data_IF_297300754913
#
_entry.id   IF_297300754913
#
_cell.length_a   1.000
_cell.length_b   1.000
_cell.length_c   1.000
_cell.angle_alpha   90.00
_cell.angle_beta   90.00
_cell.angle_gamma   90.00
#
_symmetry.space_group_name_H-M   'P 1'
#
loop_
_entity.id
_entity.type
_entity.pdbx_description
1 polymer ?
#
# COMPACT_ATOMS: atom_id res chain seq x y z
N UNK A 1 4.11 20.30 6.28
CA UNK A 1 3.80 19.39 7.79
C UNK A 1 2.43 19.51 8.10
N UNK A 2 1.46 20.96 8.44
CA UNK A 2 0.33 20.27 8.69
C UNK A 2 -0.78 19.27 7.55
N UNK A 3 -0.43 19.69 6.55
CA UNK A 3 -1.45 18.84 5.42
C UNK A 3 -0.77 17.39 5.70
N UNK A 4 0.31 17.16 5.51
CA UNK A 4 0.98 16.11 5.41
C UNK A 4 0.42 15.10 6.55
N UNK A 5 0.61 15.65 7.62
CA UNK A 5 -0.30 14.96 9.43
C UNK A 5 -1.47 15.44 9.43
N UNK A 6 -2.32 16.06 8.86
CA UNK A 6 -3.78 15.61 8.26
C UNK A 6 -3.94 14.66 7.23
N UNK A 7 -3.82 14.31 6.21
CA UNK A 7 -3.58 13.01 5.39
C UNK A 7 -3.15 11.83 6.33
N UNK A 8 -2.05 11.51 7.03
CA UNK A 8 -1.67 10.98 7.56
C UNK A 8 -2.91 10.21 8.46
N UNK A 9 -3.43 11.07 9.27
CA UNK A 9 -4.31 11.47 10.12
C UNK A 9 -6.26 10.83 9.39
N UNK A 10 -6.21 11.26 8.26
CA UNK A 10 -7.08 10.68 7.47
C UNK A 10 -7.44 9.38 7.19
N UNK A 11 -6.05 8.85 6.99
CA UNK A 11 -5.64 7.42 5.96
C UNK A 11 -5.90 6.77 7.33
N UNK A 12 -5.32 6.89 8.44
CA UNK A 12 -5.26 6.39 9.79
C UNK A 12 -6.85 5.73 10.06
N UNK A 13 -7.37 6.37 10.04
CA UNK A 13 -9.02 6.64 10.07
C UNK A 13 -9.36 5.61 9.16
N UNK A 14 -9.25 5.87 7.98
CA UNK A 14 -9.80 5.08 7.10
C UNK A 14 -9.82 4.08 6.81
N UNK A 15 -8.34 3.36 7.79
CA UNK A 15 -8.10 1.83 7.65
C UNK A 15 -8.34 1.51 8.79
N UNK A 16 -8.82 1.97 9.93
CA UNK A 16 -9.59 1.27 11.61
C UNK A 16 -10.54 1.42 10.58
N UNK A 17 -11.26 2.28 9.77
CA UNK A 17 -13.20 1.76 9.00
C UNK A 17 -13.04 0.87 8.31
N UNK A 18 -12.11 0.67 7.75
CA UNK A 18 -11.84 -0.31 6.77
C UNK A 18 -11.80 -2.02 7.12
N UNK A 19 -10.64 -1.67 8.05
CA UNK A 19 -10.13 -3.05 8.99
C UNK A 19 -11.39 -3.53 9.95
N UNK A 20 -12.10 -2.30 10.75
CA UNK A 20 -13.52 -2.94 11.46
C UNK A 20 -14.62 -3.01 10.22
N UNK A 21 -14.59 -2.73 9.13
CA UNK A 21 -15.96 -3.19 8.42
C UNK A 21 -15.33 -4.79 7.36
N UNK A 22 -14.57 -4.87 7.37
CA UNK A 22 -13.60 -5.65 6.34
C UNK A 22 -14.05 -7.29 7.61
N UNK A 23 -13.60 -7.27 8.73
CA UNK A 23 -13.49 -8.37 9.83
C UNK A 23 -14.80 -8.47 10.06
N UNK A 24 -15.69 -7.98 10.49
CA UNK A 24 -17.03 -8.12 10.96
C UNK A 24 -18.33 -8.25 9.55
N UNK A 25 -18.09 -7.67 8.51
CA UNK A 25 -19.19 -7.76 7.07
C UNK A 25 -18.62 -9.20 6.71
N UNK A 26 -17.37 -9.14 6.54
CA UNK A 26 -17.05 -10.59 6.05
C UNK A 26 -17.26 -10.33 4.00
N UNK A 27 -16.97 -9.33 3.18
CA UNK A 27 -17.55 -8.98 2.15
C UNK A 27 -16.67 -10.24 0.60
N UNK A 28 -15.92 -11.10 1.60
CA UNK A 28 -15.16 -11.93 0.90
C UNK A 28 -14.34 -10.95 -0.36
N UNK A 29 -14.79 -11.48 -1.68
CA UNK A 29 -13.60 -10.98 -3.15
C UNK A 29 -13.96 -9.59 -3.16
N UNK A 30 -15.43 -8.86 -2.53
CA UNK A 30 -15.40 -7.31 -2.96
C UNK A 30 -14.74 -6.42 -2.17
N UNK A 31 -14.07 -7.06 -1.28
CA UNK A 31 -12.96 -6.37 -0.81
C UNK A 31 -11.97 -5.79 -1.56
N UNK A 32 -11.31 -6.63 -2.78
CA UNK A 32 -10.11 -5.97 -3.52
C UNK A 32 -11.24 -4.68 -4.34
N UNK A 33 -12.47 -4.71 -4.38
CA UNK A 33 -12.99 -3.29 -5.07
C UNK A 33 -12.97 -2.53 -4.21
N UNK A 34 -13.10 -2.63 -2.84
CA UNK A 34 -13.01 -1.32 -2.26
C UNK A 34 -11.59 -0.88 -2.14
N UNK A 35 -10.37 -1.81 -1.73
CA UNK A 35 -9.42 -1.34 -2.01
C UNK A 35 -8.69 -0.28 -3.29
N UNK A 36 -9.07 -1.30 -4.30
CA UNK A 36 -8.97 -0.35 -5.18
C UNK A 36 -9.54 0.99 -5.29
N UNK A 37 -11.08 1.15 -4.92
CA UNK A 37 -11.45 2.09 -4.96
C UNK A 37 -10.99 3.42 -4.28
N UNK A 38 -10.64 2.91 -2.62
CA UNK A 38 -10.03 3.83 -2.22
C UNK A 38 -9.06 4.71 -2.00
N UNK A 39 -7.58 3.18 -3.02
CA UNK A 39 -6.60 3.55 -3.56
C UNK A 39 -7.03 4.96 -5.10
N UNK A 40 -7.84 4.57 -5.47
CA UNK A 40 -8.03 5.88 -6.15
C UNK A 40 -8.69 6.84 -6.04
N UNK A 41 -9.39 7.10 -5.15
CA UNK A 41 -10.06 7.66 -4.63
C UNK A 41 -9.07 8.73 -3.96
N UNK A 42 -8.26 8.13 -3.25
CA UNK A 42 -6.67 9.00 -2.57
C UNK A 42 -5.73 9.15 -3.45
N UNK A 43 -5.63 8.86 -5.24
CA UNK A 43 -4.79 9.47 -5.98
C UNK A 43 -5.94 10.64 -6.10
N UNK A 44 -6.88 10.36 -6.47
CA UNK A 44 -7.96 11.54 -6.98
C UNK A 44 -7.81 12.54 -6.23
N UNK A 45 -7.40 12.55 -4.57
CA UNK A 45 -7.54 13.80 -3.77
C UNK A 45 -6.02 14.26 -3.54
N UNK A 46 -5.32 13.84 -4.21
CA UNK A 46 -3.75 14.06 -3.86
C UNK A 46 -3.55 14.77 -5.62
N UNK A 47 -4.32 14.38 -6.74
CA UNK A 47 -4.41 15.29 -7.82
C UNK A 47 -4.88 16.35 -7.53
N UNK A 48 -5.81 16.74 -6.64
CA UNK A 48 -6.54 17.34 -6.69
C UNK A 48 -6.10 18.69 -5.75
N UNK A 49 -5.36 18.02 -4.95
CA UNK A 49 -4.56 19.12 -3.93
C UNK A 49 -3.29 19.06 -4.70
N UNK A 50 -2.70 18.60 -4.84
CA UNK A 50 -1.08 18.45 -5.76
C UNK A 50 -0.51 19.07 -7.06
N UNK A 51 -1.86 18.66 -8.05
CA UNK A 51 -1.88 19.08 -9.26
C UNK A 51 -1.13 17.79 -9.60
N UNK A 52 -1.47 17.47 -11.26
CA UNK A 52 -1.85 16.18 -12.25
C UNK A 52 -0.14 16.31 -12.18
N UNK A 53 0.92 17.48 -12.65
CA UNK A 53 2.33 17.20 -12.74
C UNK A 53 2.85 16.84 -12.21
N UNK A 54 2.61 16.96 -10.42
CA UNK A 54 3.75 16.16 -9.50
C UNK A 54 2.92 14.54 -9.97
N UNK A 55 1.58 14.43 -10.04
CA UNK A 55 1.08 12.50 -10.33
C UNK A 55 2.36 11.90 -11.10
N UNK A 56 2.29 12.71 -12.33
CA UNK A 56 3.19 12.33 -13.59
C UNK A 56 4.24 12.22 -12.42
N UNK A 57 5.07 12.87 -12.10
CA UNK A 57 6.80 12.76 -11.53
C UNK A 57 6.45 11.88 -10.58
N UNK A 58 5.46 10.89 -9.88
CA UNK A 58 5.58 10.33 -8.98
C UNK A 58 5.19 8.55 -9.89
N UNK A 59 4.63 8.70 -10.96
CA UNK A 59 4.34 7.38 -11.73
C UNK A 59 5.61 6.41 -11.71
N UNK A 60 7.31 6.90 -11.13
CA UNK A 60 8.43 5.78 -11.18
C UNK A 60 7.98 5.41 -9.29
N UNK A 61 7.58 5.84 -8.75
CA UNK A 61 7.50 5.43 -7.58
C UNK A 61 6.39 4.45 -7.22
N UNK A 62 5.03 4.88 -7.99
CA UNK A 62 4.03 4.07 -7.81
C UNK A 62 4.11 2.75 -8.46
N UNK A 63 5.22 2.76 -9.99
CA UNK A 63 5.59 1.85 -10.86
C UNK A 63 6.99 0.58 -9.70
N UNK A 64 7.61 1.19 -9.52
CA UNK A 64 8.04 0.77 -8.54
C UNK A 64 7.70 0.04 -7.17
N UNK A 65 6.75 0.20 -7.27
CA UNK A 65 5.87 -0.25 -5.57
C UNK A 65 5.51 -1.56 -6.55
N UNK A 66 4.59 -1.15 -7.40
CA UNK A 66 3.91 -2.51 -8.16
C UNK A 66 4.89 -3.31 -8.25
N UNK A 67 5.92 -3.13 -9.05
CA UNK A 67 7.10 -4.51 -9.90
C UNK A 67 7.31 -4.99 -8.53
N UNK A 68 7.79 -4.56 -7.27
CA UNK A 68 8.13 -4.94 -6.25
C UNK A 68 7.31 -5.51 -5.89
N UNK A 69 6.34 -5.20 -5.65
CA UNK A 69 4.74 -6.27 -5.10
C UNK A 69 4.43 -7.27 -6.09
N UNK A 70 4.64 -7.31 -6.83
CA UNK A 70 4.52 -8.55 -7.83
C UNK A 70 5.45 -8.85 -7.98
N UNK A 71 6.48 -8.90 -7.41
CA UNK A 71 8.08 -9.91 -7.33
C UNK A 71 7.63 -10.87 -6.46
N UNK A 72 7.18 -9.99 -5.36
CA UNK A 72 7.40 -10.60 -3.46
C UNK A 72 6.44 -11.42 -3.87
N UNK A 73 5.18 -11.42 -4.13
CA UNK A 73 3.86 -12.11 -3.94
C UNK A 73 4.01 -13.40 -4.68
N UNK A 74 4.42 -12.91 -6.16
CA UNK A 74 5.51 -14.45 -6.81
C UNK A 74 6.30 -15.09 -6.18
N UNK A 75 7.26 -14.66 -5.74
CA UNK A 75 8.32 -15.54 -4.95
C UNK A 75 8.16 -16.18 -3.64
N UNK A 76 7.07 -15.67 -2.65
CA UNK A 76 6.33 -16.00 -2.09
C UNK A 76 5.31 -17.17 -1.69
N UNK A 77 4.62 -16.77 -3.06
CA UNK A 77 3.89 -17.99 -3.44
C UNK A 77 4.79 -19.19 -4.38
N UNK A 78 5.58 -19.32 -5.00
CA UNK A 78 6.92 -19.98 -5.77
C UNK A 78 7.27 -20.77 -4.76
N UNK A 79 8.09 -19.99 -3.53
CA UNK A 79 8.31 -20.47 -2.19
C UNK A 79 7.31 -21.50 -1.34
N UNK A 80 5.96 -21.09 -1.46
CA UNK A 80 5.15 -21.57 -0.90
C UNK A 80 4.99 -21.52 0.76
N UNK A 81 5.29 -20.05 0.72
CA UNK A 81 4.98 -19.44 2.16
C UNK A 81 3.53 -18.46 1.67
N UNK A 82 2.65 -18.17 1.07
CA UNK A 82 1.07 -17.48 1.15
C UNK A 82 1.08 -17.85 -0.03
N UNK A 83 -0.56 -17.63 -0.07
CA UNK A 83 -0.95 -17.36 -1.82
C UNK A 83 -2.28 -16.62 -1.24
N UNK A 84 -2.85 -15.70 -2.27
CA UNK A 84 -3.45 -14.78 -2.60
C UNK A 84 -4.55 -15.69 -3.60
N UNK A 85 -5.74 -15.33 -3.09
CA UNK A 85 -7.07 -15.91 -3.93
C UNK A 85 -8.08 -14.93 -4.14
N UNK A 86 -8.85 -16.00 -4.99
CA UNK A 86 -10.27 -15.05 -5.41
C UNK A 86 -10.45 -13.61 -6.08
N UNK A 87 -9.31 -13.64 -6.51
CA UNK A 87 -8.67 -12.50 -7.58
C UNK A 87 -9.47 -12.57 -8.61
N UNK A 88 -10.57 -11.43 -9.74
CA UNK A 88 -11.14 -11.55 -10.29
C UNK A 88 -10.58 -11.42 -12.06
N UNK A 89 -9.30 -11.24 -12.10
CA UNK A 89 -8.22 -11.41 -12.63
C UNK A 89 -6.95 -11.56 -12.23
N UNK A 90 -6.61 -12.76 -12.38
CA UNK A 90 -5.06 -13.49 -11.58
C UNK A 90 -4.26 -13.06 -12.30
N UNK A 91 -3.10 -12.72 -12.19
CA UNK A 91 -1.78 -12.81 -12.98
C UNK A 91 -0.46 -12.95 -12.58
N UNK A 92 -0.68 -14.93 -13.01
CA UNK A 92 0.21 -15.49 -12.12
C UNK A 92 -0.61 -15.74 -10.84
N UNK A 93 0.36 -15.70 -9.59
CA UNK A 93 -0.09 -16.09 -8.38
C UNK A 93 -0.39 -14.59 -7.94
N UNK A 94 -0.45 -13.35 -8.69
CA UNK A 94 -0.92 -12.03 -8.20
C UNK A 94 -2.15 -11.71 -8.45
N UNK A 95 -3.14 -11.43 -7.94
CA UNK A 95 -4.17 -10.72 -8.21
C UNK A 95 -3.92 -9.53 -8.70
N UNK A 96 -4.87 -9.24 -9.80
CA UNK A 96 -4.60 -7.57 -10.54
C UNK A 96 -4.71 -6.80 -9.90
N UNK A 97 -5.74 -7.03 -8.95
CA UNK A 97 -6.23 -5.31 -7.80
C UNK A 97 -5.48 -5.46 -7.23
N UNK A 98 -4.42 -6.19 -7.02
CA UNK A 98 -3.49 -5.64 -5.78
C UNK A 98 -1.80 -5.15 -6.78
N UNK A 99 -1.97 -5.33 -7.97
CA UNK A 99 -1.17 -4.85 -8.45
C UNK A 99 -1.84 -3.21 -9.29
N UNK A 100 -2.78 -3.17 -9.50
CA UNK A 100 -3.88 -1.74 -9.55
C UNK A 100 -3.55 -0.98 -8.30
N UNK A 101 -4.06 -1.74 -7.20
CA UNK A 101 -3.73 -0.83 -5.67
C UNK A 101 -2.33 -0.22 -5.77
N UNK A 102 -1.22 -1.26 -5.49
CA UNK A 102 0.06 -1.11 -5.37
C UNK A 102 0.38 0.25 -6.09
N UNK A 103 0.06 0.02 -7.53
CA UNK A 103 0.23 0.96 -8.78
C UNK A 103 -0.52 2.63 -7.97
N UNK A 104 -1.36 2.81 -8.00
CA UNK A 104 -2.38 3.78 -8.05
C UNK A 104 -2.17 4.61 -6.45
N UNK A 105 -1.67 3.47 -5.32
CA UNK A 105 -1.71 3.68 -4.47
C UNK A 105 -0.05 4.08 -3.76
N UNK A 106 0.51 3.72 -4.31
CA UNK A 106 2.25 4.07 -4.40
C UNK A 106 2.48 5.50 -4.97
N UNK A 107 1.47 5.96 -5.97
CA UNK A 107 1.81 7.53 -6.75
C UNK A 107 1.13 8.28 -5.40
N UNK A 108 -0.36 7.77 -5.11
CA UNK A 108 -0.92 8.99 -4.18
C UNK A 108 -0.14 9.13 -3.03
N UNK A 109 0.86 7.55 -2.60
CA UNK A 109 1.54 8.02 -1.35
C UNK A 109 2.82 9.09 -1.75
N UNK A 110 3.28 8.69 -2.50
CA UNK A 110 4.14 9.68 -2.92
C UNK A 110 4.30 10.99 -2.98
N UNK A 111 3.01 11.60 -3.45
CA UNK A 111 2.23 12.94 -3.91
C UNK A 111 1.72 13.74 -2.31
N UNK A 112 1.27 12.99 -0.95
CA UNK A 112 0.91 13.19 -0.13
C UNK A 112 1.95 13.66 1.05
N UNK A 113 3.47 12.74 0.71
CA UNK A 113 4.91 13.00 1.66
C UNK A 113 5.09 14.97 1.74
N UNK A 114 6.08 15.16 3.03
CA UNK A 114 6.74 16.02 3.04
C UNK A 114 7.71 16.43 1.59
N UNK A 115 8.07 17.88 1.37
CA UNK A 115 8.42 17.37 -0.14
C UNK A 115 9.93 16.84 0.00
N UNK A 116 10.71 17.66 1.47
CA UNK A 116 11.87 17.64 2.45
C UNK A 116 11.83 16.23 3.09
N UNK A 117 12.85 15.43 3.46
CA UNK A 117 12.97 14.15 3.91
C UNK A 117 12.61 14.84 5.72
N UNK A 118 11.65 14.23 6.30
CA UNK A 118 11.31 14.77 7.56
C UNK A 118 11.34 13.45 8.31
N UNK A 119 12.61 12.89 9.10
CA UNK A 119 12.58 11.50 10.03
C UNK A 119 11.07 11.23 11.02
N UNK A 120 10.78 12.34 11.16
CA UNK A 120 9.52 12.42 12.79
C UNK A 120 8.49 11.39 11.73
N UNK A 121 8.41 12.47 10.69
CA UNK A 121 7.08 11.52 9.38
C UNK A 121 7.57 10.63 9.04
N UNK A 122 8.81 10.14 8.37
CA UNK A 122 8.68 8.84 7.98
C UNK A 122 8.50 7.91 8.84
N UNK A 123 9.15 7.71 9.94
CA UNK A 123 8.87 6.65 11.24
C UNK A 123 7.83 6.98 11.30
N UNK A 124 6.43 7.73 11.56
CA UNK A 124 5.47 7.45 11.88
C UNK A 124 4.67 6.66 10.48
N UNK A 125 4.58 7.43 9.48
CA UNK A 125 4.96 6.54 8.16
C UNK A 125 5.13 5.27 7.81
N UNK A 126 6.08 5.10 8.60
CA UNK A 126 6.45 3.56 8.04
C UNK A 126 5.38 2.89 9.05
N UNK A 127 5.64 3.18 10.57
CA UNK A 127 4.73 2.29 11.16
C UNK A 127 3.41 2.04 10.94
N UNK A 128 2.80 3.22 10.50
CA UNK A 128 1.53 3.12 9.98
C UNK A 128 0.92 2.16 9.10
N UNK A 129 1.78 2.06 7.89
CA UNK A 129 1.44 1.37 6.46
C UNK A 129 2.36 -0.32 7.18
N UNK A 130 3.28 -0.04 7.51
CA UNK A 130 3.67 -1.19 8.37
C UNK A 130 2.31 -2.20 9.25
N UNK A 131 1.79 -1.67 10.04
CA UNK A 131 0.74 -1.66 11.07
C UNK A 131 -0.47 -2.22 10.32
N UNK A 132 -0.94 -1.46 9.00
CA UNK A 132 -1.89 -1.63 8.47
C UNK A 132 -1.80 -2.50 7.47
N UNK A 133 -0.46 -2.66 6.36
CA UNK A 133 -0.45 -4.10 5.96
C UNK A 133 -0.53 -5.14 6.48
N UNK A 134 0.34 -5.79 7.53
CA UNK A 134 0.54 -6.69 7.98
C UNK A 134 -1.06 -6.84 8.73
N UNK A 135 -2.05 -5.71 9.41
CA UNK A 135 -3.29 -6.18 9.86
C UNK A 135 -4.53 -6.26 8.53
N UNK A 136 -4.06 -5.73 7.64
CA UNK A 136 -4.67 -5.70 6.04
C UNK A 136 -4.73 -7.23 5.76
N UNK A 137 -3.60 -7.36 5.68
CA UNK A 137 -3.11 -9.72 5.51
C UNK A 137 -4.21 -10.44 6.12
N UNK A 138 -3.86 -10.29 7.30
CA UNK A 138 -4.67 -10.94 8.78
C UNK A 138 -6.09 -10.90 8.07
N UNK A 139 -6.62 -9.47 8.16
CA UNK A 139 -7.78 -9.53 7.30
C UNK A 139 -8.55 -9.82 6.29
N UNK A 140 -7.53 -10.07 5.44
CA UNK A 140 -7.92 -10.56 3.91
C UNK A 140 -7.73 -12.62 4.28
N UNK A 141 -6.93 -12.80 5.50
CA UNK A 141 -7.28 -14.22 5.66
C UNK A 141 -8.11 -14.74 6.52
N UNK A 142 -9.13 -13.44 7.11
CA UNK A 142 -10.19 -13.64 8.06
C UNK A 142 -11.51 -14.38 7.00
N UNK A 143 -10.92 -13.69 5.58
CA UNK A 143 -12.29 -13.32 4.33
C UNK A 143 -11.85 -14.62 3.24
N UNK A 144 -10.75 -15.36 3.46
CA UNK A 144 -10.36 -16.72 2.73
C UNK A 144 -9.58 -16.11 1.63
N UNK A 145 -9.14 -14.58 1.50
CA UNK A 145 -8.46 -14.25 0.12
C UNK A 145 -6.93 -14.43 -0.14
N UNK A 146 -6.44 -14.58 1.93
CA UNK A 146 -5.13 -14.84 1.69
C UNK A 146 -4.83 -16.24 2.41
N UNK A 147 -3.82 -16.76 2.55
CA UNK A 147 -3.32 -17.97 3.71
C UNK A 147 -1.69 -17.52 3.42
N UNK A 148 -1.19 -18.04 4.76
CA UNK A 148 -0.06 -17.89 4.91
C UNK A 148 0.26 -19.89 4.99
N UNK A 149 1.48 -19.73 4.98
CA UNK A 149 1.86 -21.52 4.93
C UNK A 149 3.70 -21.22 5.03
N UNK A 150 4.30 -22.23 5.31
CA UNK A 150 5.56 -22.43 5.91
C UNK A 150 6.23 -21.91 7.07
N UNK A 151 5.53 -21.64 7.99
CA UNK A 151 5.77 -20.70 9.14
C UNK A 151 5.68 -19.34 8.88
N UNK A 152 5.09 -18.78 7.87
CA UNK A 152 4.91 -17.39 7.55
C UNK A 152 4.33 -17.01 8.51
N UNK A 153 4.12 -15.54 9.05
CA UNK A 153 3.05 -15.09 10.02
C UNK A 153 2.75 -13.56 9.61
N UNK A 154 1.74 -12.88 10.49
CA UNK A 154 2.00 -11.57 10.59
C UNK A 154 2.80 -10.39 11.45
N UNK A 155 4.01 -11.33 11.79
CA UNK A 155 4.45 -10.53 12.46
C UNK A 155 6.05 -10.35 11.24
N UNK A 156 6.31 -11.49 10.65
CA UNK A 156 7.27 -11.28 9.48
C UNK A 156 6.30 -10.38 8.11
N UNK A 157 5.20 -10.55 7.89
CA UNK A 157 4.33 -9.73 7.04
C UNK A 157 4.46 -8.14 7.68
N UNK A 158 4.77 -7.70 9.10
CA UNK A 158 4.79 -6.24 9.26
C UNK A 158 6.23 -6.17 9.17
N UNK A 159 7.24 -6.81 9.59
CA UNK A 159 8.79 -6.49 9.08
C UNK A 159 8.62 -5.99 7.49
N UNK A 160 8.47 -7.24 6.69
CA UNK A 160 8.13 -7.10 5.41
C UNK A 160 7.76 -5.67 5.02
N UNK A 161 6.67 -5.29 5.25
CA UNK A 161 5.98 -3.94 4.92
C UNK A 161 6.77 -2.99 5.52
N UNK A 162 7.67 -2.61 6.96
CA UNK A 162 8.22 -1.88 7.36
C UNK A 162 9.68 -1.71 6.42
N UNK A 163 10.22 -3.22 6.00
CA UNK A 163 11.37 -2.84 4.96
C UNK A 163 10.88 -2.20 3.66
N UNK A 164 9.68 -3.01 3.02
CA UNK A 164 9.22 -1.84 1.92
C UNK A 164 9.37 -0.56 2.01
N UNK A 165 8.30 -0.04 2.85
CA UNK A 165 7.91 1.07 3.16
C UNK A 165 9.73 1.95 3.49
N UNK A 166 10.72 1.67 4.27
CA UNK A 166 11.76 2.22 4.07
C UNK A 166 12.27 2.34 2.71
N UNK A 167 12.69 1.37 1.86
CA UNK A 167 12.58 1.43 0.50
C UNK A 167 12.11 2.32 -0.23
N UNK A 168 10.60 2.46 -0.08
CA UNK A 168 9.92 3.33 -0.54
C UNK A 168 10.35 4.87 -0.27
N UNK A 169 10.56 4.94 0.97
CA UNK A 169 11.39 6.20 1.30
C UNK A 169 11.92 6.97 0.52
N UNK A 170 12.97 5.68 0.70
CA UNK A 170 14.37 5.90 0.17
C UNK A 170 14.46 6.17 -1.27
N UNK A 171 13.28 5.42 -2.03
CA UNK A 171 13.07 6.05 -4.02
C UNK A 171 12.61 7.35 -4.25
N UNK A 172 11.76 7.38 -3.18
CA UNK A 172 11.18 8.90 -3.21
C UNK A 172 11.45 9.83 -3.37
N UNK A 173 12.79 9.80 -1.68
CA UNK A 173 13.62 11.37 -1.24
C UNK A 173 14.93 11.34 -2.24
N UNK A 174 15.37 10.12 -2.95
CA UNK A 174 16.80 10.15 -3.26
C UNK A 174 16.76 10.18 -4.66
N UNK A 175 15.70 9.16 -5.61
CA UNK A 175 15.66 9.30 -6.90
C UNK A 175 14.35 10.31 -7.55
N UNK A 176 13.51 10.15 -7.11
CA UNK A 176 12.82 11.29 -7.55
C UNK A 176 12.69 12.96 -6.75
N UNK A 177 13.65 13.92 -7.51
CA UNK A 177 13.91 14.71 -7.36
C UNK A 177 12.39 15.90 -7.88
N UNK A 178 11.96 16.44 -6.68
CA UNK A 178 10.88 17.46 -6.26
C UNK A 178 11.32 18.87 -7.15
N UNK A 179 11.48 19.75 -7.89
CA UNK A 179 11.85 20.71 -8.15
C UNK A 179 11.59 21.80 -6.98
N UNK A 180 12.44 22.41 -6.55
CA UNK A 180 12.82 23.31 -5.56
C UNK A 180 11.43 24.59 -6.22
N UNK A 181 10.31 25.00 -5.72
CA UNK A 181 9.61 25.88 -6.43
C UNK A 181 10.16 26.98 -5.29
#
# INVERSE_FOLDING_TARGET
>A
MKREWTTWCGLLVLFLLLGYYFYNARPGAAIWLVLDAAALGFLLLEVKLNGWELAKKMVPVGAFLMLFDFAFENAGSVLGYWFSSKSALPLGYVPAEIVFLTFVGGIAWAMYLPKKFDLKFTVADIALFATFGALGEWVLMQNGLMTYYNGWTSAYAFVSYALTWVLLHVVRYKFVKEPAI
#
